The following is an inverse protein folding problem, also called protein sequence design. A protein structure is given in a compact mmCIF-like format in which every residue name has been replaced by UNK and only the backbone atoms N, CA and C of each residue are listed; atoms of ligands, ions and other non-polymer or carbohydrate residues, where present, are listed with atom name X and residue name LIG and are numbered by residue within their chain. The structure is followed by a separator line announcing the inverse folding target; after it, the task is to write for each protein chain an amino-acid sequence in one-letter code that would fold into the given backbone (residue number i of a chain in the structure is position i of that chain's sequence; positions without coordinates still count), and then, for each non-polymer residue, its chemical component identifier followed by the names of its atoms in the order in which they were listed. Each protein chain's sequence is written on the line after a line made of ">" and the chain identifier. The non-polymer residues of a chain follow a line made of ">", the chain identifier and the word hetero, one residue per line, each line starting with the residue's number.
data_IF_322536117521
#
_entry.id   IF_322536117521
#
_cell.length_a   1.000
_cell.length_b   1.000
_cell.length_c   1.000
_cell.angle_alpha   90.00
_cell.angle_beta   90.00
_cell.angle_gamma   90.00
#
_symmetry.space_group_name_H-M   'P 1'
#
loop_
_entity.id
_entity.type
_entity.pdbx_description
1 polymer ?
#
# COMPACT_ATOMS: atom_id res chain seq x y z
N UNK A 1 -10.19 19.28 -2.49
CA UNK A 1 -9.59 18.39 -2.96
C UNK A 1 -8.89 17.91 -4.01
N UNK A 2 -7.76 18.19 -4.82
CA UNK A 2 -7.79 17.73 -6.29
C UNK A 2 -7.45 16.49 -5.78
N UNK A 3 -7.61 15.55 -6.29
CA UNK A 3 -7.19 13.92 -6.00
C UNK A 3 -6.62 14.29 -7.66
N UNK A 4 -5.72 13.82 -8.25
CA UNK A 4 -5.26 13.47 -9.35
C UNK A 4 -6.00 12.09 -9.97
N UNK A 5 -7.43 12.50 -10.33
CA UNK A 5 -7.83 11.57 -10.88
C UNK A 5 -7.41 10.76 -12.37
N UNK A 6 -6.23 11.48 -13.08
CA UNK A 6 -5.60 11.06 -14.02
C UNK A 6 -4.09 10.25 -13.88
N UNK A 7 -4.05 9.32 -12.78
CA UNK A 7 -2.86 8.44 -12.49
C UNK A 7 -2.93 7.62 -13.63
N UNK A 8 -3.49 7.00 -13.71
CA UNK A 8 -3.78 5.57 -14.85
C UNK A 8 -4.05 6.36 -16.74
N UNK A 9 -4.24 7.36 -16.53
CA UNK A 9 -4.80 8.37 -17.42
C UNK A 9 -4.04 7.90 -18.59
N UNK A 10 -3.95 7.43 -19.89
CA UNK A 10 -3.84 7.75 -20.75
C UNK A 10 -4.17 8.15 -21.80
N UNK A 11 -3.87 9.33 -22.77
CA UNK A 11 -4.13 9.82 -23.29
C UNK A 11 -3.49 9.74 -24.95
N UNK A 12 -3.89 9.12 -25.79
CA UNK A 12 -3.21 9.29 -27.09
C UNK A 12 -3.89 10.07 -28.36
N UNK A 13 -3.55 11.02 -28.99
CA UNK A 13 -3.90 11.83 -29.99
C UNK A 13 -4.51 10.88 -30.81
N UNK A 14 -3.65 9.89 -31.12
CA UNK A 14 -3.98 9.27 -32.91
C UNK A 14 -4.67 7.70 -32.19
N UNK A 15 -5.24 7.85 -30.81
CA UNK A 15 -6.33 6.74 -30.17
C UNK A 15 -7.10 7.52 -29.18
N UNK A 16 -8.27 8.11 -29.72
CA UNK A 16 -8.90 9.51 -29.23
C UNK A 16 -10.15 8.76 -28.07
N UNK A 17 -10.21 7.33 -28.97
CA UNK A 17 -11.43 6.51 -27.95
C UNK A 17 -11.14 5.52 -27.04
N UNK A 18 -9.60 5.28 -27.14
CA UNK A 18 -8.78 4.76 -26.00
C UNK A 18 -9.58 2.90 -25.87
N UNK A 19 -8.91 2.70 -27.38
CA UNK A 19 -8.59 1.36 -27.55
C UNK A 19 -7.93 0.41 -27.33
N UNK A 20 -6.79 1.22 -27.43
CA UNK A 20 -5.41 0.29 -27.14
C UNK A 20 -4.51 1.20 -26.00
N UNK A 21 -4.56 1.53 -24.98
CA UNK A 21 -3.79 1.82 -23.57
C UNK A 21 -2.65 1.10 -23.79
N UNK A 22 -1.28 1.00 -24.25
CA UNK A 22 -0.16 0.43 -23.19
C UNK A 22 0.52 1.70 -22.42
N UNK A 23 0.81 1.18 -21.40
CA UNK A 23 1.77 1.84 -20.82
C UNK A 23 2.61 0.82 -20.06
N UNK A 24 3.43 0.73 -19.68
CA UNK A 24 4.73 0.71 -18.68
C UNK A 24 4.05 0.29 -17.54
N UNK A 25 4.29 -1.19 -16.63
CA UNK A 25 4.06 -1.15 -15.43
C UNK A 25 5.10 -0.72 -14.50
N UNK A 26 4.90 0.20 -13.84
CA UNK A 26 6.04 0.88 -12.50
C UNK A 26 6.29 -0.29 -11.60
N UNK A 27 7.21 -0.82 -11.87
CA UNK A 27 7.59 -2.06 -10.60
C UNK A 27 8.45 -1.30 -8.93
N UNK A 28 8.71 0.02 -9.52
CA UNK A 28 9.70 0.86 -8.89
C UNK A 28 9.44 2.31 -8.88
N UNK A 29 9.58 3.16 -7.91
CA UNK A 29 9.66 4.92 -8.59
C UNK A 29 10.50 5.73 -6.99
N UNK A 30 10.70 6.48 -7.19
CA UNK A 30 11.14 7.01 -6.13
C UNK A 30 10.03 7.83 -5.39
N UNK A 31 9.01 7.89 -5.36
CA UNK A 31 7.89 7.95 -4.26
C UNK A 31 7.42 7.34 -3.68
N UNK A 32 8.11 5.49 -3.89
CA UNK A 32 7.83 4.60 -3.24
C UNK A 32 9.61 4.42 -2.01
N UNK A 33 10.56 4.96 -2.27
CA UNK A 33 11.30 5.03 -1.88
C UNK A 33 11.32 5.87 -0.55
N UNK A 34 11.15 7.31 -0.73
CA UNK A 34 10.72 8.49 0.17
C UNK A 34 9.59 7.80 1.31
N UNK A 35 9.02 7.00 0.91
CA UNK A 35 7.50 6.24 1.61
C UNK A 35 8.73 5.14 2.71
N UNK A 36 9.33 4.51 2.12
CA UNK A 36 10.12 3.89 3.08
C UNK A 36 10.99 4.25 4.36
N UNK A 37 11.63 5.27 3.71
CA UNK A 37 12.82 6.21 4.20
C UNK A 37 11.76 6.77 5.43
N UNK A 38 10.57 7.78 5.33
CA UNK A 38 9.79 8.01 6.47
C UNK A 38 9.22 6.87 7.13
N UNK A 39 8.43 5.74 7.21
CA UNK A 39 8.07 4.69 8.12
C UNK A 39 9.86 4.21 8.66
N UNK A 40 10.88 4.15 7.85
CA UNK A 40 12.07 3.84 8.40
C UNK A 40 12.52 4.78 9.44
N UNK A 41 12.40 5.90 9.36
CA UNK A 41 12.78 7.41 10.34
C UNK A 41 11.56 7.11 11.78
N UNK A 42 10.31 7.03 11.19
CA UNK A 42 9.13 6.74 12.33
C UNK A 42 10.12 5.36 13.10
N UNK A 43 9.86 4.75 12.25
CA UNK A 43 10.55 3.61 13.70
C UNK A 43 11.76 3.52 14.51
N UNK A 44 12.71 4.59 14.19
CA UNK A 44 14.05 5.60 14.90
C UNK A 44 13.56 6.25 15.60
N UNK A 45 12.11 6.69 15.82
CA UNK A 45 11.58 8.04 16.52
C UNK A 45 11.90 9.18 16.34
N UNK A 46 12.12 9.01 14.78
CA UNK A 46 12.54 10.63 14.38
C UNK A 46 11.37 11.01 13.14
N UNK A 47 10.79 11.61 14.27
CA UNK A 47 8.79 11.96 13.74
C UNK A 47 9.28 13.21 12.58
N UNK A 48 10.08 14.47 13.15
CA UNK A 48 10.50 15.19 12.70
C UNK A 48 10.91 15.16 11.12
N UNK A 49 12.07 14.16 10.95
CA UNK A 49 12.64 13.57 9.71
C UNK A 49 11.82 13.07 9.04
N UNK A 50 10.96 12.30 9.69
CA UNK A 50 9.92 11.50 8.86
C UNK A 50 9.01 12.58 8.13
N UNK A 51 8.14 13.42 9.18
CA UNK A 51 7.31 14.53 8.10
C UNK A 51 8.13 14.85 7.01
N UNK A 52 9.41 15.85 7.49
CA UNK A 52 10.14 16.55 6.33
C UNK A 52 10.30 15.83 4.81
N UNK A 53 10.20 14.24 5.25
CA UNK A 53 10.72 13.17 3.64
C UNK A 53 9.57 13.21 3.33
N UNK A 54 7.94 13.04 4.17
CA UNK A 54 6.74 12.79 2.95
C UNK A 54 6.36 14.36 2.78
N UNK A 55 6.90 15.25 2.90
CA UNK A 55 6.88 16.48 2.88
C UNK A 55 7.10 17.06 1.16
N UNK A 56 8.29 15.94 0.82
CA UNK A 56 8.89 16.07 -0.57
C UNK A 56 8.02 15.35 -1.31
N UNK A 57 6.87 14.70 -0.87
CA UNK A 57 6.11 14.24 -2.18
C UNK A 57 4.76 14.71 -2.00
N UNK A 58 3.94 15.53 -0.70
CA UNK A 58 2.93 16.68 -0.60
C UNK A 58 3.62 17.59 -1.59
N UNK A 59 4.62 18.50 -1.14
CA UNK A 59 4.78 19.42 -1.91
C UNK A 59 4.39 18.86 -3.56
N UNK A 60 5.27 18.08 -4.05
CA UNK A 60 4.76 17.87 -5.73
C UNK A 60 2.93 17.31 -5.49
N UNK A 61 2.38 16.73 -4.36
CA UNK A 61 1.09 16.46 -4.99
C UNK A 61 0.31 17.79 -4.18
N UNK A 62 0.71 18.92 -3.94
CA UNK A 62 -0.11 19.86 -3.47
C UNK A 62 0.29 21.47 -4.24
N UNK A 63 0.56 21.61 -5.17
CA UNK A 63 1.32 22.49 -6.13
C UNK A 63 0.68 24.12 -6.05
N UNK A 64 -0.36 24.01 -5.56
CA UNK A 64 -1.74 25.34 -5.43
C UNK A 64 -2.36 25.05 -3.72
N UNK A 65 -1.53 24.61 -3.07
CA UNK A 65 -1.96 24.60 -1.55
C UNK A 65 -0.80 24.01 -0.82
N UNK A 66 0.51 24.74 -0.75
CA UNK A 66 1.19 24.02 -0.15
C UNK A 66 1.49 24.02 1.31
N UNK A 67 0.22 24.80 1.93
CA UNK A 67 0.31 24.98 3.40
C UNK A 67 -0.58 24.00 3.55
N UNK A 68 -1.78 23.84 2.95
CA UNK A 68 -2.58 22.74 3.15
C UNK A 68 -2.32 21.09 2.93
N UNK A 69 -1.00 21.10 2.32
CA UNK A 69 0.10 20.01 2.01
C UNK A 69 0.94 19.29 2.77
N UNK A 70 1.13 20.57 3.52
CA UNK A 70 2.14 20.29 4.55
C UNK A 70 1.53 19.33 5.60
N UNK A 71 2.73 18.90 6.57
CA UNK A 71 2.41 17.60 7.48
C UNK A 71 3.85 18.27 8.76
N UNK A 72 3.37 17.92 10.15
CA UNK A 72 4.20 18.07 10.98
C UNK A 72 4.81 17.17 11.69
N UNK A 73 5.45 17.15 12.48
CA UNK A 73 5.84 15.67 13.20
C UNK A 73 4.96 15.04 14.11
N UNK A 74 3.86 15.77 14.64
CA UNK A 74 2.89 15.21 15.27
C UNK A 74 1.57 14.11 14.67
N UNK A 75 1.64 14.94 13.51
CA UNK A 75 0.39 13.94 12.50
C UNK A 75 1.53 12.46 11.86
N UNK A 76 2.61 12.46 12.24
CA UNK A 76 3.17 11.04 11.96
C UNK A 76 2.91 10.17 12.80
N UNK A 77 2.19 9.11 12.28
CA UNK A 77 2.06 7.66 12.69
C UNK A 77 2.16 6.98 11.45
N UNK A 78 2.39 5.65 12.21
CA UNK A 78 2.21 4.40 10.98
C UNK A 78 0.67 4.52 10.14
N UNK A 79 -0.35 4.45 10.51
CA UNK A 79 -1.18 4.93 9.84
C UNK A 79 -1.42 5.73 8.43
N UNK A 80 -1.10 7.16 9.23
CA UNK A 80 -0.48 8.30 8.21
C UNK A 80 0.35 7.67 6.87
N UNK A 81 1.66 7.27 7.51
CA UNK A 81 1.95 6.42 6.40
C UNK A 81 2.04 5.84 5.51
N UNK A 82 0.69 4.63 6.25
CA UNK A 82 0.14 3.56 5.08
C UNK A 82 -0.50 4.38 4.35
N UNK A 83 -1.98 5.41 5.07
CA UNK A 83 -2.70 6.18 4.17
C UNK A 83 -1.90 6.77 2.88
N UNK A 84 -0.97 7.73 2.79
CA UNK A 84 0.15 8.50 2.13
C UNK A 84 0.46 7.83 1.12
N UNK A 85 1.00 6.35 1.54
CA UNK A 85 1.39 5.11 1.00
C UNK A 85 -0.01 4.64 -0.06
N UNK A 86 -0.87 4.53 0.46
CA UNK A 86 -2.30 3.96 -0.44
C UNK A 86 -2.62 5.33 -1.48
N UNK A 87 -2.50 6.27 -1.59
CA UNK A 87 -2.84 7.65 -2.08
C UNK A 87 -1.81 7.56 -3.25
N UNK A 88 -0.70 7.36 -2.94
CA UNK A 88 0.58 7.97 -3.89
C UNK A 88 0.82 6.82 -4.56
N UNK A 89 0.74 5.35 -4.14
CA UNK A 89 1.22 3.88 -4.64
C UNK A 89 -0.13 3.19 -5.01
N UNK A 90 -1.04 4.29 -5.45
CA UNK A 90 -2.69 3.49 -5.86
C UNK A 90 -2.50 2.77 -7.22
N UNK A 91 -2.76 1.68 -7.16
CA UNK A 91 -2.55 0.35 -8.23
C UNK A 91 -0.73 0.02 -8.79
N UNK A 92 -0.06 0.47 -7.85
CA UNK A 92 1.77 0.06 -8.21
C UNK A 92 2.26 -0.87 -7.18
N UNK A 93 1.57 -0.90 -6.12
CA UNK A 93 1.67 -1.62 -4.75
C UNK A 93 1.41 -2.33 -4.51
N UNK A 94 2.24 -3.84 -3.89
CA UNK A 94 1.33 -4.65 -3.65
C UNK A 94 1.20 -4.46 -2.64
N UNK A 95 -0.22 -3.66 -2.12
CA UNK A 95 -0.99 -3.33 -1.06
C UNK A 95 -1.22 -4.59 0.51
N UNK A 96 -1.66 -5.88 -0.02
CA UNK A 96 -1.77 -6.62 0.88
C UNK A 96 -0.40 -7.17 1.64
N UNK A 97 0.90 -7.15 0.63
CA UNK A 97 2.18 -7.42 1.02
C UNK A 97 2.62 -6.12 2.36
N UNK A 98 2.33 -4.84 1.87
CA UNK A 98 2.61 -3.82 2.48
C UNK A 98 1.99 -4.34 4.20
N UNK A 99 0.85 -4.53 3.96
CA UNK A 99 0.02 -4.45 5.35
C UNK A 99 0.28 -6.00 6.11
N UNK A 100 0.63 -6.64 5.71
CA UNK A 100 0.91 -8.22 6.44
C UNK A 100 2.68 -7.55 6.90
N UNK A 101 3.57 -7.04 6.57
CA UNK A 101 4.82 -6.40 6.58
C UNK A 101 4.38 -6.09 8.12
N UNK A 102 3.28 -4.83 8.00
CA UNK A 102 3.38 -3.93 9.23
C UNK A 102 2.20 -4.46 10.02
N UNK A 103 1.88 -5.42 9.97
CA UNK A 103 0.80 -6.54 10.99
C UNK A 103 -0.51 -5.74 10.77
N UNK A 104 -0.77 -4.86 9.97
CA UNK A 104 -1.90 -3.87 10.30
C UNK A 104 -2.72 -4.39 8.94
N UNK A 105 -3.00 -5.71 8.51
CA UNK A 105 -3.85 -5.96 7.18
C UNK A 105 -5.74 -6.29 8.31
N UNK A 106 -5.56 -6.84 8.97
CA UNK A 106 -7.03 -7.38 9.30
C UNK A 106 -7.55 -5.70 10.05
N UNK A 107 -6.59 -5.47 10.92
CA UNK A 107 -7.66 -3.91 11.02
C UNK A 107 -8.25 -3.56 10.36
N UNK A 108 -6.97 -2.48 9.14
CA UNK A 108 -7.24 -2.08 8.13
C UNK A 108 -7.98 -2.36 7.13
N UNK A 109 -8.11 -3.58 6.99
CA UNK A 109 -9.23 -4.20 5.44
C UNK A 109 -10.56 -4.24 6.50
N UNK A 110 -10.75 -4.34 7.29
CA UNK A 110 -11.83 -3.83 8.26
C UNK A 110 -12.60 -2.33 8.08
N UNK A 111 -11.66 -1.36 8.17
CA UNK A 111 -12.18 0.10 7.70
C UNK A 111 -12.84 0.32 6.62
N UNK A 112 -12.51 -0.84 5.29
CA UNK A 112 -13.44 -0.79 4.67
C UNK A 112 -14.59 -1.39 4.47
N UNK A 113 -15.71 -2.03 5.73
CA UNK A 113 -16.31 -2.33 5.50
C UNK A 113 -17.69 -1.36 5.52
N UNK A 114 -19.09 -2.15 5.14
CA UNK A 114 -19.83 -1.09 5.24
C UNK A 114 -20.99 -1.55 5.63
N UNK A 115 -22.32 -0.96 6.04
CA UNK A 115 -24.09 -1.78 6.51
C UNK A 115 -24.19 -2.70 5.06
N UNK A 116 -23.86 -2.83 4.32
CA UNK A 116 -24.09 -3.36 2.91
C UNK A 116 -23.22 -4.43 2.43
N UNK A 117 -22.05 -4.23 2.97
CA UNK A 117 -21.39 -5.28 2.02
C UNK A 117 -19.82 -5.30 3.70
N UNK A 118 -20.40 -6.26 4.53
CA UNK A 118 -19.64 -6.24 5.64
C UNK A 118 -18.72 -7.71 5.00
N UNK A 119 -16.81 -6.92 5.65
CA UNK A 119 -15.88 -8.00 5.40
C UNK A 119 -15.82 -8.81 6.70
N UNK A 120 -16.27 -10.10 6.22
CA UNK A 120 -16.71 -11.55 7.34
C UNK A 120 -15.26 -12.60 7.36
N UNK A 121 -14.55 -12.57 6.19
CA UNK A 121 -13.47 -13.79 5.75
C UNK A 121 -12.01 -12.94 6.14
N UNK A 122 -11.96 -11.85 6.61
CA UNK A 122 -10.47 -11.69 6.52
C UNK A 122 -9.96 -11.62 8.55
N UNK A 123 -8.96 -12.26 8.58
CA UNK A 123 -8.79 -12.60 10.16
C UNK A 123 -7.10 -12.93 10.04
N UNK A 124 -6.69 -13.59 11.08
CA UNK A 124 -5.06 -13.66 11.88
C UNK A 124 -4.77 -14.93 10.63
N UNK A 125 -5.42 -16.14 10.67
CA UNK A 125 -5.13 -17.11 9.41
C UNK A 125 -4.71 -16.81 8.51
N UNK A 126 -5.38 -15.72 7.64
CA UNK A 126 -4.88 -15.06 6.29
C UNK A 126 -3.96 -14.35 6.15
N UNK A 127 -3.48 -14.40 7.42
CA UNK A 127 -1.70 -13.53 7.34
C UNK A 127 -0.79 -14.46 6.38
N UNK A 128 -0.62 -16.04 6.43
CA UNK A 128 -0.07 -16.60 5.74
C UNK A 128 -1.31 -17.49 4.53
N UNK A 129 -0.62 -17.53 3.26
CA UNK A 129 -1.43 -18.51 2.75
C UNK A 129 -1.42 -20.11 2.85
N UNK A 130 -2.69 -20.74 2.55
CA UNK A 130 -2.54 -22.50 2.55
C UNK A 130 -1.12 -22.77 1.85
N UNK A 131 -0.82 -23.75 2.38
CA UNK A 131 0.30 -24.85 1.60
C UNK A 131 -0.52 -25.64 0.52
N UNK A 132 0.29 -25.54 -0.60
CA UNK A 132 -1.11 -26.69 -1.43
C UNK A 132 -0.80 -27.52 -1.69
N UNK A 133 -1.88 -28.72 -1.40
CA UNK A 133 -1.89 -29.99 -0.60
C UNK A 133 -0.45 -30.72 -1.28
N UNK A 134 -1.17 -30.73 -2.75
CA UNK A 134 0.02 -31.11 -3.37
C UNK A 134 1.52 -31.04 -2.87
N UNK A 135 1.94 -29.99 -2.54
CA UNK A 135 3.33 -30.09 -2.24
C UNK A 135 3.63 -30.79 -0.65
N UNK A 136 2.76 -30.50 -0.02
CA UNK A 136 2.64 -31.41 1.41
C UNK A 136 3.23 -32.79 1.13
N UNK A 137 2.40 -33.42 -0.01
CA UNK A 137 2.06 -35.17 -0.01
C UNK A 137 3.87 -34.97 -0.63
N UNK A 138 3.97 -34.38 -2.13
CA UNK A 138 4.99 -34.70 -2.91
C UNK A 138 6.46 -34.39 -1.75
N UNK A 139 6.07 -33.85 -0.64
CA UNK A 139 7.51 -33.37 0.52
C UNK A 139 7.88 -34.87 0.82
N UNK A 140 9.24 -35.72 0.72
CA UNK A 140 9.34 -36.76 0.88
C UNK A 140 10.57 -36.73 1.66
N UNK A 141 11.36 -35.45 2.25
CA UNK A 141 12.63 -35.32 2.89
C UNK A 141 12.13 -34.82 4.11
N UNK A 142 11.32 -33.97 4.40
CA UNK A 142 10.84 -33.45 5.50
C UNK A 142 9.04 -33.28 6.09
N UNK A 143 8.64 -33.89 7.04
CA UNK A 143 7.48 -33.58 6.93
C UNK A 143 7.02 -31.68 7.09
N UNK A 144 6.30 -31.83 6.12
CA UNK A 144 5.90 -30.09 5.80
C UNK A 144 4.50 -30.09 6.15
N UNK A 145 4.05 -29.42 7.65
CA UNK A 145 3.32 -28.55 8.33
C UNK A 145 2.66 -27.58 7.72
N UNK A 146 1.41 -27.90 7.87
CA UNK A 146 0.85 -26.70 6.96
C UNK A 146 0.03 -25.52 8.27
N UNK A 147 0.30 -24.34 7.39
CA UNK A 147 0.30 -22.94 8.03
C UNK A 147 -0.86 -22.65 9.49
N UNK A 148 -0.73 -22.04 10.05
CA UNK A 148 -1.48 -21.99 11.31
C UNK A 148 -2.98 -21.70 10.99
N UNK A 149 -4.16 -22.88 11.54
CA UNK A 149 -5.51 -22.12 10.75
C UNK A 149 -6.06 -22.56 9.48
N UNK A 150 -5.70 -23.39 8.56
CA UNK A 150 -5.46 -24.25 7.66
C UNK A 150 -5.33 -25.96 8.14
N UNK A 151 -6.54 -26.27 7.20
CA UNK A 151 -6.68 -27.56 7.55
C UNK A 151 -6.10 -28.60 6.33
#
# INVERSE_FOLDING_TARGET
>A
MNLRLNKWGAFDPNDTFGWATVKDWILMRWGETYLLLAEAQFKQGKTTEAANTINVLRERAFPNYPAQGKVSASDITLDFILDERARELIGEENRRMTLMRTGTLVERAKLNTTKYKPIVGISKTNLLLPIPLTEIQLNKDAVLEQNPGYD
#
